data_IF_324076659902
#
_entry.id   IF_324076659902
#
_cell.length_a   1.000
_cell.length_b   1.000
_cell.length_c   1.000
_cell.angle_alpha   90.00
_cell.angle_beta   90.00
_cell.angle_gamma   90.00
#
_symmetry.space_group_name_H-M   'P 1'
#
loop_
_entity.id
_entity.type
_entity.pdbx_description
1 polymer ?
#
# COMPACT_ATOMS: atom_id res chain seq x y z
N UNK A 1 -9.42 14.32 1.19
CA UNK A 1 -8.38 14.94 0.36
C UNK A 1 -8.13 16.19 -0.23
N UNK A 2 -7.33 16.81 -0.77
CA UNK A 2 -7.22 17.89 -1.35
C UNK A 2 -6.52 18.30 -2.79
N UNK A 3 -6.57 19.47 -3.16
CA UNK A 3 -5.96 19.44 -4.90
C UNK A 3 -6.48 18.68 -5.86
N UNK A 4 -7.98 18.54 -5.51
CA UNK A 4 -8.23 17.32 -7.02
C UNK A 4 -7.97 18.25 -8.23
N UNK A 5 -7.68 17.32 -9.19
CA UNK A 5 -7.15 17.81 -10.53
C UNK A 5 -7.51 16.65 -11.75
N UNK A 6 -8.64 17.06 -12.57
CA UNK A 6 -9.03 16.12 -13.71
C UNK A 6 -7.39 15.78 -14.58
N UNK A 7 -7.39 14.53 -14.88
CA UNK A 7 -6.26 14.30 -15.65
C UNK A 7 -6.92 13.61 -16.72
N UNK A 8 -5.97 12.66 -18.30
CA UNK A 8 -6.54 11.49 -19.23
C UNK A 8 -6.41 10.11 -18.67
N UNK A 9 -6.29 10.28 -16.73
CA UNK A 9 -6.60 8.66 -16.53
C UNK A 9 -7.56 8.75 -15.51
N UNK A 10 -8.18 9.87 -15.51
CA UNK A 10 -9.26 10.21 -14.47
C UNK A 10 -9.07 11.25 -12.93
N UNK A 11 -9.14 11.52 -12.30
CA UNK A 11 -9.02 12.42 -10.73
C UNK A 11 -7.73 11.89 -10.29
N UNK A 12 -6.98 13.25 -9.87
CA UNK A 12 -5.79 12.93 -9.24
C UNK A 12 -6.20 13.88 -8.23
N UNK A 13 -6.07 13.60 -6.90
CA UNK A 13 -6.02 14.10 -5.50
C UNK A 13 -4.69 13.83 -4.77
N UNK A 14 -4.49 14.57 -3.54
CA UNK A 14 -3.16 14.69 -2.42
C UNK A 14 -4.32 14.13 -1.50
N UNK A 15 -3.25 13.05 -0.17
CA UNK A 15 -3.75 13.24 0.87
C UNK A 15 -2.56 13.60 1.76
N UNK A 16 -2.55 13.42 3.27
CA UNK A 16 -1.10 13.35 4.18
C UNK A 16 -1.65 12.22 4.71
N UNK A 17 -0.30 11.53 4.62
CA UNK A 17 -0.10 9.88 5.21
C UNK A 17 0.71 9.91 6.62
N UNK A 18 -0.17 10.17 7.49
CA UNK A 18 0.02 10.17 9.09
C UNK A 18 1.72 9.24 9.56
N UNK A 19 1.27 7.93 8.82
CA UNK A 19 2.14 7.24 9.06
C UNK A 19 4.23 7.50 8.42
N UNK A 20 4.07 8.38 7.56
CA UNK A 20 5.18 8.48 6.70
C UNK A 20 5.32 10.01 6.93
N UNK A 21 4.62 11.21 7.85
CA UNK A 21 4.95 11.95 7.79
C UNK A 21 5.40 12.94 6.14
N UNK A 22 3.99 12.86 5.37
CA UNK A 22 4.11 12.75 3.76
C UNK A 22 2.60 13.07 3.40
N UNK A 23 2.53 13.91 2.19
CA UNK A 23 1.76 13.58 1.16
C UNK A 23 1.89 13.08 0.17
N UNK A 24 1.03 12.26 -0.50
CA UNK A 24 0.94 11.30 -1.31
C UNK A 24 0.01 11.46 -2.32
N UNK A 25 -0.33 10.85 -3.79
CA UNK A 25 -0.72 10.82 -4.78
C UNK A 25 -2.63 10.18 -4.29
N UNK A 26 -3.31 10.84 -4.27
CA UNK A 26 -4.80 9.72 -4.94
C UNK A 26 -5.38 9.77 -5.96
N UNK A 27 -5.33 8.03 -6.79
CA UNK A 27 -5.63 8.55 -7.67
C UNK A 27 -7.15 7.67 -7.91
N UNK A 28 -8.07 8.02 -8.49
CA UNK A 28 -9.91 7.98 -8.77
C UNK A 28 -10.21 8.20 -9.74
N UNK A 29 -11.23 6.95 -10.45
CA UNK A 29 -11.38 6.85 -11.43
C UNK A 29 -12.31 8.41 -12.14
N UNK A 30 -13.22 8.49 -11.43
CA UNK A 30 -14.53 9.43 -11.67
C UNK A 30 -14.69 10.55 -10.18
N UNK A 31 -15.38 11.56 -9.88
CA UNK A 31 -16.22 12.70 -9.54
C UNK A 31 -17.03 11.66 -8.29
N UNK A 32 -17.58 10.99 -9.08
CA UNK A 32 -18.50 9.84 -7.47
C UNK A 32 -18.10 9.59 -6.60
N UNK A 33 -16.43 8.68 -6.72
CA UNK A 33 -16.06 7.92 -6.26
C UNK A 33 -15.22 8.83 -5.22
N UNK A 34 -15.24 10.28 -4.88
CA UNK A 34 -14.51 11.50 -4.57
C UNK A 34 -14.80 11.09 -2.39
N UNK A 35 -16.16 10.47 -2.23
CA UNK A 35 -16.63 10.40 -1.01
C UNK A 35 -16.21 9.32 -0.60
N UNK A 36 -15.93 8.02 -1.16
CA UNK A 36 -15.46 7.07 -0.99
C UNK A 36 -13.90 7.06 -0.90
N UNK A 37 -13.44 7.83 -1.73
CA UNK A 37 -11.95 7.71 -1.39
C UNK A 37 -11.75 9.09 -0.49
N UNK A 38 -12.41 9.46 0.03
CA UNK A 38 -11.85 9.57 1.35
C UNK A 38 -12.02 8.93 2.40
N UNK A 39 -13.37 8.60 2.56
CA UNK A 39 -12.95 7.12 3.10
C UNK A 39 -12.08 5.92 3.63
N UNK A 40 -11.55 5.82 1.86
CA UNK A 40 -10.28 5.33 2.18
C UNK A 40 -8.83 6.12 2.45
N UNK A 41 -8.87 7.35 2.33
CA UNK A 41 -7.98 8.14 3.29
C UNK A 41 -7.86 8.36 4.20
N UNK A 42 -8.98 8.22 5.00
CA UNK A 42 -9.39 8.35 6.34
C UNK A 42 -9.07 7.05 7.15
N UNK A 43 -9.44 5.75 5.86
CA UNK A 43 -9.05 4.56 6.94
C UNK A 43 -7.62 4.31 6.96
N UNK A 44 -7.00 4.41 5.68
CA UNK A 44 -5.69 4.82 5.67
C UNK A 44 -4.87 5.22 7.17
N UNK A 45 -5.48 6.57 7.18
CA UNK A 45 -4.54 7.20 8.45
C UNK A 45 -4.97 6.72 9.62
N UNK A 46 -6.22 5.78 9.96
CA UNK A 46 -6.77 5.07 11.12
C UNK A 46 -5.77 4.09 11.40
N UNK A 47 -5.05 3.16 10.67
CA UNK A 47 -4.72 2.14 11.01
C UNK A 47 -4.40 1.72 11.93
N UNK A 48 -4.57 0.71 12.53
CA UNK A 48 -3.91 0.11 14.39
C UNK A 48 -2.79 -0.32 13.87
N UNK A 49 -1.87 -0.46 15.34
CA UNK A 49 -0.60 -0.85 15.45
C UNK A 49 -0.46 -1.76 15.12
N UNK A 50 -1.77 -3.21 14.78
CA UNK A 50 -1.54 -4.32 14.71
C UNK A 50 -1.70 -5.04 13.03
N UNK A 51 -1.90 -4.08 12.59
CA UNK A 51 -2.01 -3.82 10.95
C UNK A 51 -0.76 -3.10 10.40
N UNK A 52 -0.32 -2.04 11.00
CA UNK A 52 1.02 -1.54 10.81
C UNK A 52 2.23 -2.29 11.01
N UNK A 53 2.07 -3.44 12.42
CA UNK A 53 2.95 -4.53 12.68
C UNK A 53 3.09 -5.46 11.53
N UNK A 54 1.70 -5.88 11.08
CA UNK A 54 1.19 -6.59 10.02
C UNK A 54 2.15 -6.52 8.43
N UNK A 55 1.91 -4.91 8.27
CA UNK A 55 2.50 -4.52 7.09
C UNK A 55 4.21 -4.49 7.20
N UNK A 56 4.75 -4.19 8.59
CA UNK A 56 5.99 -3.85 8.72
C UNK A 56 6.91 -5.30 7.85
N UNK A 57 6.12 -6.65 9.12
CA UNK A 57 6.58 -7.98 9.26
C UNK A 57 6.63 -8.64 7.83
N UNK A 58 5.25 -8.15 7.08
CA UNK A 58 5.53 -8.56 5.43
C UNK A 58 6.67 -8.16 4.75
N UNK A 59 6.69 -6.79 4.48
CA UNK A 59 8.10 -6.00 4.18
C UNK A 59 9.11 -6.35 4.70
N UNK A 60 9.55 -6.62 5.71
CA UNK A 60 10.67 -7.48 6.00
C UNK A 60 10.79 -8.92 5.33
N UNK A 61 9.99 -9.65 5.16
CA UNK A 61 10.12 -11.07 4.47
C UNK A 61 10.28 -10.30 2.83
N UNK A 62 9.72 -9.41 2.35
CA UNK A 62 9.65 -9.22 0.93
C UNK A 62 11.33 -8.52 0.56
N UNK A 63 11.71 -7.73 1.55
CA UNK A 63 13.03 -7.22 1.39
C UNK A 63 14.10 -8.29 1.31
N UNK A 64 14.02 -8.96 2.73
CA UNK A 64 15.11 -10.65 2.71
C UNK A 64 15.15 -11.44 1.23
N UNK A 65 13.64 -11.56 1.01
CA UNK A 65 13.74 -12.66 -0.19
C UNK A 65 14.35 -11.89 -0.91
N UNK A 66 13.72 -10.91 -1.93
CA UNK A 66 14.48 -10.43 -2.86
C UNK A 66 15.96 -9.55 -2.89
N UNK A 67 16.77 -9.88 -1.78
CA UNK A 67 18.11 -9.31 -1.57
C UNK A 67 18.65 -10.96 -1.56
N UNK A 68 18.01 -12.34 -1.24
CA UNK A 68 18.50 -13.05 -1.19
C UNK A 68 18.87 -13.67 -3.07
N UNK A 69 17.69 -13.35 -3.17
CA UNK A 69 17.58 -14.07 -5.00
C UNK A 69 18.58 -12.88 -6.20
N UNK A 70 18.52 -11.90 -5.69
CA UNK A 70 19.80 -11.02 -6.34
C UNK A 70 21.06 -11.41 -5.26
N UNK A 71 21.46 -12.07 -4.50
CA UNK A 71 22.80 -12.57 -4.07
C UNK A 71 23.47 -11.21 -3.09
N UNK A 72 22.56 -10.83 -2.50
CA UNK A 72 23.17 -9.42 -1.68
C UNK A 72 22.55 -9.79 -0.38
N UNK A 73 23.38 -9.41 0.66
CA UNK A 73 22.69 -9.35 1.97
C UNK A 73 21.86 -9.14 2.77
N UNK A 74 21.22 -10.15 3.39
CA UNK A 74 19.62 -9.98 4.09
C UNK A 74 20.29 -8.61 5.12
N UNK A 75 19.17 -7.86 5.58
CA UNK A 75 18.59 -6.80 6.03
C UNK A 75 18.87 -7.47 7.47
N UNK A 76 19.14 -7.11 8.60
CA UNK A 76 18.68 -6.95 10.45
C UNK A 76 18.10 -5.64 11.05
N UNK A 77 16.53 -6.20 11.08
CA UNK A 77 16.16 -5.34 11.78
C UNK A 77 15.77 -5.25 13.03
N UNK A 78 16.32 -3.90 13.75
CA UNK A 78 16.05 -3.84 15.71
C UNK A 78 14.65 -4.30 15.82
N UNK A 79 13.79 -3.71 15.09
CA UNK A 79 12.33 -3.31 15.35
C UNK A 79 11.29 -3.68 13.99
N UNK A 80 10.74 -4.41 14.10
CA UNK A 80 9.73 -3.84 12.78
C UNK A 80 9.46 -2.71 11.66
N UNK A 81 8.81 -1.98 12.86
CA UNK A 81 8.75 -0.33 12.37
C UNK A 81 9.97 -0.11 11.40
N UNK A 82 11.22 -0.80 11.89
CA UNK A 82 12.84 0.22 11.50
C UNK A 82 12.61 -0.09 9.54
N UNK A 83 11.81 -1.24 9.26
CA UNK A 83 11.62 -1.25 7.47
C UNK A 83 10.98 -0.11 6.94
N UNK A 84 10.15 0.64 7.45
CA UNK A 84 9.29 1.90 7.56
C UNK A 84 10.73 2.85 6.70
N UNK A 85 11.79 3.31 7.18
CA UNK A 85 12.63 4.28 7.20
C UNK A 85 13.27 3.93 5.41
N UNK A 86 13.28 2.48 4.55
CA UNK A 86 13.63 2.20 3.82
C UNK A 86 12.19 1.88 2.65
N UNK A 87 11.07 2.24 3.14
CA UNK A 87 9.39 3.00 2.06
C UNK A 87 9.47 4.14 1.83
N UNK A 88 8.86 4.02 0.76
CA UNK A 88 7.89 5.32 0.46
C UNK A 88 7.39 5.36 0.11
N UNK A 89 6.20 6.00 0.71
CA UNK A 89 4.39 5.68 -0.02
C UNK A 89 4.54 6.70 -1.45
N UNK A 90 3.87 6.25 -2.43
CA UNK A 90 4.18 6.95 -3.64
C UNK A 90 2.21 7.39 -4.12
N UNK A 91 1.47 6.26 -4.18
CA UNK A 91 0.42 6.77 -4.49
C UNK A 91 -0.62 5.70 -3.61
N UNK A 92 -2.17 5.99 -3.49
CA UNK A 92 -3.22 5.27 -2.92
C UNK A 92 -3.89 5.13 -4.34
N UNK A 93 -4.40 3.73 -4.63
CA UNK A 93 -5.08 4.06 -5.78
C UNK A 93 -6.50 3.55 -5.37
N UNK A 94 -7.62 4.47 -5.70
CA UNK A 94 -8.91 3.99 -5.10
C UNK A 94 -10.10 3.17 -5.92
N UNK A 95 -10.43 2.11 -5.85
CA UNK A 95 -10.63 0.76 -6.80
C UNK A 95 -11.84 0.77 -6.63
N UNK A 96 -12.79 0.38 -7.21
CA UNK A 96 -14.56 0.59 -7.89
C UNK A 96 -15.06 -0.51 -6.31
N UNK A 97 -15.73 0.36 -5.36
CA UNK A 97 -16.11 -0.20 -4.16
C UNK A 97 -17.20 -1.57 -4.61
N UNK A 98 -16.87 -2.36 -4.31
CA UNK A 98 -17.65 -3.91 -4.28
C UNK A 98 -18.72 -4.28 -3.17
N UNK A 99 -18.39 -3.55 -2.03
CA UNK A 99 -18.90 -4.13 -1.24
C UNK A 99 -19.41 -3.04 -0.32
N UNK A 100 -20.18 -1.80 -1.11
CA UNK A 100 -20.80 -0.56 -0.32
C UNK A 100 -19.62 0.41 -0.45
N UNK A 101 -20.03 0.27 1.23
CA UNK A 101 -18.49 1.58 1.56
C UNK A 101 -17.29 1.26 2.41
N UNK A 102 -17.22 -0.16 2.25
CA UNK A 102 -16.25 -0.60 3.02
C UNK A 102 -14.81 -0.57 2.45
N UNK A 103 -14.05 0.27 3.31
CA UNK A 103 -12.70 0.69 2.51
C UNK A 103 -11.93 -0.19 2.05
N UNK A 104 -10.91 0.22 1.06
CA UNK A 104 -10.01 -0.89 1.09
C UNK A 104 -8.62 -0.09 0.56
N UNK A 105 -7.41 -0.26 1.13
CA UNK A 105 -6.24 0.20 0.98
C UNK A 105 -5.41 -0.34 -0.66
N UNK A 106 -5.07 0.12 -1.20
CA UNK A 106 -4.32 -0.29 -2.76
C UNK A 106 -3.29 0.48 -2.98
N UNK A 107 -2.27 0.22 -2.58
CA UNK A 107 -0.91 1.20 -2.59
C UNK A 107 0.09 0.97 -3.08
N UNK A 108 0.83 1.80 -3.80
CA UNK A 108 2.06 1.64 -5.03
C UNK A 108 3.30 2.48 -3.74
N UNK A 109 4.50 1.73 -3.15
CA UNK A 109 5.49 2.51 -2.59
C UNK A 109 6.68 2.01 -3.47
N UNK A 110 7.63 3.14 -3.15
CA UNK A 110 8.96 2.80 -3.38
C UNK A 110 9.65 2.40 -2.89
N UNK A 111 10.48 1.20 -2.67
CA UNK A 111 11.66 0.75 -1.62
C UNK A 111 13.14 0.72 -1.86
N UNK A 112 13.88 0.99 -0.78
CA UNK A 112 15.25 0.59 -1.20
C UNK A 112 15.87 -0.32 -1.88
N UNK A 113 15.51 -1.64 -1.37
CA UNK A 113 15.80 -3.06 -1.95
C UNK A 113 15.29 -3.08 -3.91
N UNK A 114 13.90 -2.89 -4.42
CA UNK A 114 13.18 -2.96 -5.17
C UNK A 114 13.59 -2.04 -6.07
N UNK A 115 13.94 -0.98 -6.53
CA UNK A 115 13.74 0.13 -7.33
C UNK A 115 13.15 0.19 -8.67
N UNK A 116 13.22 -1.18 -9.28
CA UNK A 116 12.61 -1.22 -10.63
C UNK A 116 11.00 -1.14 -10.33
N UNK A 117 9.98 -1.94 -9.66
CA UNK A 117 9.10 -2.56 -9.62
C UNK A 117 8.44 -2.01 -8.19
N UNK A 118 9.35 -1.74 -7.12
CA UNK A 118 9.08 -0.82 -5.42
C UNK A 118 7.96 -1.96 -5.17
N UNK A 119 6.93 -1.99 -4.55
CA UNK A 119 6.16 -2.66 -3.66
C UNK A 119 4.88 -2.03 -3.48
N UNK A 120 3.77 -2.90 -3.57
CA UNK A 120 2.32 -2.82 -3.40
C UNK A 120 1.90 -3.43 -2.29
N UNK A 121 1.17 -2.71 -1.19
CA UNK A 121 0.37 -3.18 -0.17
C UNK A 121 -1.18 -3.12 -0.18
N UNK A 122 -1.70 -3.83 0.20
CA UNK A 122 -3.33 -4.36 -0.06
C UNK A 122 -3.93 -4.63 1.59
N UNK A 123 -4.58 -3.71 1.96
CA UNK A 123 -5.14 -3.88 3.69
C UNK A 123 -6.85 -3.75 3.19
N UNK A 124 -7.37 -4.86 3.72
CA UNK A 124 -8.92 -4.57 3.77
C UNK A 124 -9.21 -5.30 5.00
N UNK A 125 -10.28 -4.69 5.91
CA UNK A 125 -10.84 -5.27 7.43
C UNK A 125 -9.49 -5.65 8.29
N UNK A 126 -8.89 -4.61 8.71
CA UNK A 126 -7.46 -4.69 9.22
C UNK A 126 -6.79 -5.94 9.20
N UNK A 127 -6.81 -6.22 7.87
CA UNK A 127 -5.90 -7.19 7.50
C UNK A 127 -4.96 -6.97 6.18
N UNK A 128 -3.60 -7.34 6.39
CA UNK A 128 -2.31 -6.92 5.17
C UNK A 128 -3.00 -8.19 4.60
N UNK A 129 -3.64 -7.76 3.07
CA UNK A 129 -3.75 -8.98 2.42
C UNK A 129 -2.70 -9.52 1.13
N UNK A 130 -1.75 -8.31 1.18
CA UNK A 130 -0.96 -8.05 0.08
C UNK A 130 0.27 -7.39 0.54
N UNK A 131 1.30 -7.97 0.28
CA UNK A 131 2.94 -6.97 0.34
C UNK A 131 3.63 -7.88 -0.67
N UNK A 132 4.35 -7.20 -1.74
CA UNK A 132 4.81 -7.97 -2.82
C UNK A 132 5.66 -6.91 -3.49
N UNK A 133 6.41 -6.89 -4.78
CA UNK A 133 6.43 -6.17 -5.91
C UNK A 133 4.78 -5.77 -6.45
N UNK A 134 5.18 -4.81 -6.91
CA UNK A 134 3.47 -3.86 -7.46
C UNK A 134 3.29 -4.62 -8.83
N UNK A 135 2.21 -5.10 -9.46
CA UNK A 135 1.69 -6.07 -10.37
C UNK A 135 0.02 -5.76 -10.22
N UNK A 136 -0.32 -4.52 -9.70
CA UNK A 136 -2.03 -4.34 -9.52
C UNK A 136 -2.69 -5.45 -9.86
N UNK A 137 -2.56 -5.95 -8.10
CA UNK A 137 -2.95 -7.54 -7.84
C UNK A 137 -4.62 -7.05 -7.79
N UNK A 138 -5.68 -7.98 -7.59
CA UNK A 138 -7.01 -7.18 -7.40
C UNK A 138 -7.12 -6.97 -5.73
N UNK A 139 -7.18 -5.50 -5.35
CA UNK A 139 -8.02 -5.25 -3.96
C UNK A 139 -9.16 -5.98 -3.29
N UNK A 140 -9.82 -6.72 -4.08
CA UNK A 140 -10.94 -6.99 -4.02
C UNK A 140 -10.69 -8.72 -4.20
N UNK A 141 -9.99 -9.03 -4.68
CA UNK A 141 -9.78 -10.89 -4.90
C UNK A 141 -9.84 -11.77 -3.63
N UNK A 142 -9.49 -12.84 -4.01
CA UNK A 142 -9.63 -14.14 -2.87
C UNK A 142 -7.92 -13.99 -2.40
N UNK A 143 -7.57 -14.09 -0.97
CA UNK A 143 -6.26 -13.78 -0.56
C UNK A 143 -6.44 -15.00 0.34
N UNK A 144 -7.15 -15.82 0.34
CA UNK A 144 -7.39 -17.17 1.28
C UNK A 144 -5.75 -17.89 1.07
N UNK A 145 -5.79 -17.74 0.03
CA UNK A 145 -4.51 -19.13 -0.68
C UNK A 145 -3.44 -17.84 -0.93
N UNK A 146 -2.51 -17.90 -0.21
CA UNK A 146 -1.34 -16.91 -0.59
C UNK A 146 -0.10 -17.40 -1.38
N UNK A 147 -0.18 -17.10 -2.51
CA UNK A 147 0.59 -17.39 -3.55
C UNK A 147 1.98 -16.94 -2.70
N UNK A 148 3.12 -17.60 -3.19
CA UNK A 148 4.68 -17.59 -3.15
C UNK A 148 5.21 -16.64 -2.69
N UNK A 149 4.91 -15.63 -3.54
CA UNK A 149 5.13 -13.68 -3.95
C UNK A 149 4.53 -13.23 -3.09
N UNK A 150 3.17 -13.35 -2.73
CA UNK A 150 2.45 -12.65 -1.56
C UNK A 150 3.05 -12.91 0.15
N UNK A 151 3.81 -11.58 0.63
CA UNK A 151 4.44 -11.59 1.72
C UNK A 151 3.84 -11.07 2.47
N UNK A 152 2.34 -11.27 2.63
CA UNK A 152 1.60 -10.54 3.64
C UNK A 152 1.67 -11.73 4.73
#
# INVERSE_FOLDING_TARGET
>A
MKNIRNTEYGLVGEMYFSLFDRNIEVSIDDELMIEYANICAEYLNSLNDEVINQFCLAAIRYCNEFLSDIGEDEIGFNKPSDVLTLIKPKSLTVPDPQNGLEPVIDMELDCEWEEEHGMELIIRNDTVLYVGAYYGENPWGDYTNKKSWNYA
#
